data_IF_428849624777
#
_entry.id   IF_428849624777
#
_cell.length_a   1.000
_cell.length_b   1.000
_cell.length_c   1.000
_cell.angle_alpha   90.00
_cell.angle_beta   90.00
_cell.angle_gamma   90.00
#
_symmetry.space_group_name_H-M   'P 1'
#
loop_
_entity.id
_entity.type
_entity.pdbx_description
1 polymer ?
#
# COMPACT_ATOMS: atom_id res chain seq x y z
N UNK A 1 2.83 -27.02 0.74
CA UNK A 1 3.48 -26.73 1.81
C UNK A 1 1.55 -25.87 2.19
N UNK A 2 1.81 -25.54 3.42
CA UNK A 2 1.06 -24.56 4.69
C UNK A 2 2.01 -23.25 4.50
N UNK A 3 1.53 -21.82 4.40
CA UNK A 3 2.07 -20.98 4.68
C UNK A 3 1.27 -19.95 5.38
N UNK A 4 1.78 -19.65 6.42
CA UNK A 4 0.88 -18.60 7.30
C UNK A 4 1.04 -17.38 6.77
N UNK A 5 0.02 -16.46 6.67
CA UNK A 5 0.30 -15.03 6.08
C UNK A 5 0.08 -13.93 7.19
N UNK A 6 0.99 -13.60 7.65
CA UNK A 6 0.77 -12.31 9.19
C UNK A 6 0.68 -11.03 9.01
N UNK A 7 -0.78 -10.57 9.04
CA UNK A 7 -1.08 -9.19 8.68
C UNK A 7 -1.47 -8.58 10.02
N UNK A 8 -1.62 -7.03 10.08
CA UNK A 8 -2.18 -6.42 10.63
C UNK A 8 -3.16 -5.79 10.53
N UNK A 9 -4.65 -5.45 11.19
CA UNK A 9 -5.29 -4.92 10.43
C UNK A 9 -5.50 -3.31 11.02
N UNK A 10 -4.33 -2.51 10.82
CA UNK A 10 -4.12 -1.22 10.82
C UNK A 10 -4.43 -0.16 9.77
N UNK A 11 -5.04 -0.79 8.14
CA UNK A 11 -5.23 -0.37 7.10
C UNK A 11 -5.20 -1.19 6.04
N UNK A 12 -6.15 -0.91 5.13
CA UNK A 12 -6.43 -2.00 4.03
C UNK A 12 -4.77 -2.43 3.13
N UNK A 13 -3.95 -1.53 3.14
CA UNK A 13 -3.05 -1.60 2.40
C UNK A 13 -2.22 -3.29 3.13
N UNK A 14 -1.87 -3.37 4.12
CA UNK A 14 -1.55 -4.66 4.59
C UNK A 14 -2.74 -5.99 4.27
N UNK A 15 -3.63 -5.70 4.23
CA UNK A 15 -4.74 -6.98 4.25
C UNK A 15 -4.67 -6.76 2.70
N UNK A 16 -4.32 -6.23 2.00
CA UNK A 16 -4.28 -6.49 0.28
C UNK A 16 -3.15 -6.64 -0.29
N UNK A 17 -1.90 -6.81 0.20
CA UNK A 17 -0.62 -7.55 -0.04
C UNK A 17 -0.53 -9.25 0.89
N UNK A 18 -1.12 -9.30 1.84
CA UNK A 18 -1.67 -10.29 2.14
C UNK A 18 -2.83 -11.38 1.39
N UNK A 19 -3.80 -10.57 0.76
CA UNK A 19 -4.72 -10.88 -0.35
C UNK A 19 -3.78 -11.95 -0.93
N UNK A 20 -3.21 -10.38 -1.85
CA UNK A 20 -2.15 -10.71 -3.10
C UNK A 20 -0.93 -12.16 -3.05
N UNK A 21 -0.54 -12.43 -1.70
CA UNK A 21 0.45 -13.24 -1.83
C UNK A 21 -0.74 -14.52 -1.66
N UNK A 22 -1.45 -14.95 -0.60
CA UNK A 22 -2.61 -15.73 -0.87
C UNK A 22 -3.17 -16.37 -2.28
N UNK A 23 -3.63 -15.46 -3.34
CA UNK A 23 -3.99 -15.43 -4.58
C UNK A 23 -2.96 -15.90 -5.03
N UNK A 24 -1.55 -15.75 -5.01
CA UNK A 24 -0.42 -15.93 -5.69
C UNK A 24 -0.05 -17.86 -5.15
N UNK A 25 0.41 -18.21 -4.15
CA UNK A 25 0.19 -19.44 -3.05
C UNK A 25 -0.79 -20.21 -3.41
N UNK A 26 -1.80 -19.95 -3.67
CA UNK A 26 -3.33 -20.82 -4.34
C UNK A 26 -2.77 -21.62 -5.48
N UNK A 27 -2.69 -20.54 -6.21
CA UNK A 27 -2.58 -20.72 -7.90
C UNK A 27 -1.44 -21.33 -8.35
N UNK A 28 -0.36 -21.62 -6.99
CA UNK A 28 0.59 -22.77 -7.03
C UNK A 28 0.39 -23.78 -6.61
N UNK A 29 -0.68 -24.35 -6.03
CA UNK A 29 -1.10 -25.29 -5.04
C UNK A 29 -0.46 -25.63 -4.01
N UNK A 30 -0.23 -24.06 -3.24
CA UNK A 30 0.10 -24.08 -1.68
C UNK A 30 -1.31 -23.73 -0.80
N UNK A 31 -1.18 -24.44 0.67
CA UNK A 31 -2.33 -23.87 1.18
C UNK A 31 -1.95 -22.65 1.85
N UNK A 32 -2.89 -21.90 1.98
CA UNK A 32 -2.32 -20.26 3.12
C UNK A 32 -3.59 -20.22 3.72
N UNK A 33 -2.89 -19.88 5.52
CA UNK A 33 -3.66 -19.22 6.03
C UNK A 33 -3.81 -17.35 6.52
N UNK A 34 -4.65 -16.96 6.10
CA UNK A 34 -3.88 -15.43 6.45
C UNK A 34 -4.42 -15.14 8.45
N UNK A 35 -3.81 -14.60 8.83
CA UNK A 35 -4.07 -14.29 10.38
C UNK A 35 -3.82 -12.37 10.83
N UNK A 36 -4.85 -11.85 11.54
CA UNK A 36 -4.73 -10.86 11.70
C UNK A 36 -3.72 -10.75 13.31
N UNK A 37 -2.86 -10.23 13.53
CA UNK A 37 -2.18 -10.80 14.59
C UNK A 37 -2.50 -9.93 16.01
N UNK A 38 -3.11 -8.78 15.64
CA UNK A 38 -4.29 -8.41 17.09
C UNK A 38 -4.95 -8.75 17.60
N UNK A 39 -5.32 -9.85 16.38
CA UNK A 39 -6.43 -10.70 17.42
C UNK A 39 -6.36 -11.70 18.29
N UNK A 40 -4.69 -12.17 18.21
CA UNK A 40 -3.26 -12.71 19.19
C UNK A 40 -3.56 -12.22 20.65
N UNK A 41 -3.93 -10.90 20.55
CA UNK A 41 -3.68 -9.26 21.56
C UNK A 41 -4.66 -9.96 22.83
N UNK A 42 -4.58 -9.46 23.94
CA UNK A 42 -5.34 -9.32 24.91
C UNK A 42 -6.76 -8.66 24.74
N UNK A 43 -7.44 -8.77 24.91
CA UNK A 43 -9.36 -8.01 24.53
C UNK A 43 -8.75 -6.78 25.32
N UNK A 44 -9.47 -5.79 24.43
CA UNK A 44 -9.02 -4.30 24.32
C UNK A 44 -8.00 -3.51 24.22
N UNK A 45 -6.90 -4.77 24.13
CA UNK A 45 -5.29 -4.01 23.71
C UNK A 45 -5.71 -3.82 22.26
N UNK A 46 -5.90 -4.66 21.36
CA UNK A 46 -6.12 -4.94 20.01
C UNK A 46 -7.09 -3.32 19.20
N UNK A 47 -8.26 -3.26 20.12
CA UNK A 47 -9.48 -1.95 19.76
C UNK A 47 -8.39 -0.91 19.94
N UNK A 48 -8.02 -0.51 21.48
CA UNK A 48 -6.79 0.07 21.77
C UNK A 48 -5.55 0.91 20.57
N UNK A 49 -5.09 -0.09 19.97
CA UNK A 49 -4.05 -0.04 18.80
C UNK A 49 -4.90 0.08 18.19
N UNK A 50 -5.92 -0.58 16.92
CA UNK A 50 -6.12 -0.43 16.14
C UNK A 50 -7.04 0.94 16.05
N UNK A 51 -8.13 1.32 16.82
CA UNK A 51 -8.59 2.97 16.61
C UNK A 51 -8.03 4.08 17.18
N UNK A 52 -6.93 3.62 18.16
CA UNK A 52 -6.03 4.49 18.63
C UNK A 52 -4.98 5.18 17.01
N UNK A 53 -4.64 4.41 16.58
CA UNK A 53 -3.88 4.39 15.18
C UNK A 53 -4.71 5.37 13.99
N UNK A 54 -6.04 4.59 13.63
CA UNK A 54 -6.97 5.09 13.06
C UNK A 54 -7.02 6.33 13.57
N UNK A 55 -7.74 6.99 14.73
CA UNK A 55 -7.68 8.15 15.23
C UNK A 55 -6.31 8.89 15.49
N UNK A 56 -5.11 8.72 15.36
CA UNK A 56 -4.60 9.31 15.47
C UNK A 56 -4.49 9.52 14.03
N UNK A 57 -3.96 9.27 12.92
CA UNK A 57 -4.07 9.35 11.55
C UNK A 57 -4.64 9.81 11.35
N UNK A 58 -6.15 9.99 11.32
CA UNK A 58 -7.47 10.81 10.76
C UNK A 58 -7.65 12.16 11.03
N UNK A 59 -7.14 11.88 12.90
CA UNK A 59 -7.86 13.31 13.70
C UNK A 59 -6.66 14.07 13.71
N UNK A 60 -5.39 13.66 14.22
CA UNK A 60 -4.33 13.79 14.52
C UNK A 60 -2.83 13.85 14.09
N UNK A 61 -2.77 13.95 12.47
CA UNK A 61 -1.99 13.57 11.69
C UNK A 61 -0.12 14.26 12.14
N UNK A 62 -0.28 15.53 13.01
CA UNK A 62 0.74 16.13 13.02
C UNK A 62 1.50 15.55 14.29
N UNK A 63 0.60 14.99 15.46
CA UNK A 63 1.09 14.38 16.71
C UNK A 63 1.52 12.65 16.30
N UNK A 64 0.64 12.06 15.10
CA UNK A 64 0.91 10.68 14.40
C UNK A 64 2.66 10.74 14.14
N UNK A 65 2.47 12.08 13.01
CA UNK A 65 4.04 12.51 12.39
C UNK A 65 5.35 12.94 13.48
N UNK A 66 4.68 13.53 14.07
CA UNK A 66 5.54 13.29 15.81
C UNK A 66 6.08 12.25 16.67
N UNK A 67 4.98 11.62 16.54
CA UNK A 67 5.09 10.00 17.27
C UNK A 67 6.24 8.92 16.09
N UNK A 68 5.77 9.24 14.71
CA UNK A 68 6.61 8.31 13.89
C UNK A 68 8.50 9.03 13.82
N UNK A 69 8.29 10.35 13.97
CA UNK A 69 9.83 10.48 13.80
C UNK A 69 10.29 10.29 15.29
N UNK A 70 9.22 9.95 16.39
CA UNK A 70 10.50 9.79 17.38
C UNK A 70 10.98 8.47 17.51
N UNK A 71 10.20 7.37 16.51
CA UNK A 71 10.21 5.86 17.15
C UNK A 71 11.41 5.96 15.72
N UNK A 72 11.22 6.37 14.59
CA UNK A 72 12.68 6.18 13.85
C UNK A 72 13.62 6.43 14.46
N UNK A 73 13.88 8.00 15.36
CA UNK A 73 15.16 7.86 16.21
C UNK A 73 15.55 6.91 17.49
N UNK A 74 14.42 6.65 17.67
CA UNK A 74 14.69 5.60 18.64
C UNK A 74 13.71 4.59 19.48
N UNK A 75 13.61 3.85 18.58
CA UNK A 75 12.11 2.59 19.14
C UNK A 75 11.60 2.54 20.28
N UNK A 76 10.61 2.65 20.43
CA UNK A 76 9.76 2.67 21.88
C UNK A 76 9.52 0.82 22.39
N UNK A 77 10.63 0.61 23.39
CA UNK A 77 10.27 -0.46 24.25
C UNK A 77 9.03 -1.21 24.42
N UNK A 78 7.91 -0.14 24.75
CA UNK A 78 6.27 -0.15 24.77
C UNK A 78 5.71 -1.06 23.47
N UNK A 79 6.46 0.07 22.87
CA UNK A 79 5.91 -0.39 20.82
C UNK A 79 6.00 -2.08 21.12
N UNK A 80 6.89 -2.53 21.41
CA UNK A 80 7.84 -3.80 21.23
C UNK A 80 7.08 -4.29 22.27
N UNK A 81 7.12 -4.36 23.35
CA UNK A 81 6.36 -5.37 24.69
C UNK A 81 4.79 -5.00 24.22
N UNK A 82 4.42 -4.44 23.39
CA UNK A 82 2.93 -4.74 23.29
C UNK A 82 3.03 -5.41 22.47
N UNK A 83 3.53 -5.50 21.01
CA UNK A 83 3.26 -6.38 20.26
C UNK A 83 3.51 -7.67 20.10
N UNK A 84 4.96 -7.79 21.32
CA UNK A 84 4.88 -9.12 21.76
C UNK A 84 3.81 -10.35 22.64
N UNK A 85 2.74 -9.43 23.17
CA UNK A 85 1.46 -9.82 23.99
C UNK A 85 1.21 -11.03 23.80
N UNK A 86 0.92 -11.12 22.41
CA UNK A 86 -0.06 -12.69 21.66
C UNK A 86 0.78 -13.42 21.37
N UNK A 87 1.71 -13.34 21.83
CA UNK A 87 2.99 -14.57 20.91
C UNK A 87 2.85 -15.83 21.50
N UNK A 88 1.95 -16.18 22.67
CA UNK A 88 1.34 -17.42 22.68
C UNK A 88 0.52 -18.20 22.20
N UNK A 89 -0.55 -17.43 21.67
CA UNK A 89 -1.38 -17.70 21.42
C UNK A 89 -1.30 -17.98 19.39
N UNK A 90 -0.28 -16.80 19.39
CA UNK A 90 0.24 -17.08 17.82
C UNK A 90 0.50 -18.59 17.41
N UNK A 91 1.61 -18.45 18.60
CA UNK A 91 2.80 -19.69 18.37
C UNK A 91 1.62 -21.22 18.39
N UNK A 92 0.86 -21.11 19.03
CA UNK A 92 -0.13 -22.35 19.06
C UNK A 92 -0.80 -22.46 17.75
N UNK A 93 -1.69 -21.30 17.14
CA UNK A 93 -1.93 -21.01 15.94
C UNK A 93 -1.28 -21.47 14.37
N UNK A 94 0.24 -21.09 14.62
CA UNK A 94 0.69 -21.30 13.99
C UNK A 94 1.56 -23.04 13.81
N UNK A 95 1.05 -23.69 15.67
CA UNK A 95 1.63 -24.40 15.29
C UNK A 95 0.39 -26.09 14.56
N UNK A 96 -0.67 -25.52 14.92
CA UNK A 96 -1.74 -26.28 14.59
C UNK A 96 -2.80 -25.42 13.60
N UNK A 97 -2.63 -25.83 12.52
CA UNK A 97 -2.61 -27.05 11.62
C UNK A 97 -1.07 -27.51 11.57
N UNK A 98 0.04 -26.97 11.84
CA UNK A 98 1.61 -26.74 11.32
C UNK A 98 1.66 -26.31 10.19
N UNK A 99 2.35 -24.83 10.12
CA UNK A 99 3.00 -23.90 8.86
C UNK A 99 4.53 -24.21 8.60
N UNK A 100 4.22 -24.28 7.34
CA UNK A 100 6.02 -24.88 7.04
C UNK A 100 6.67 -23.69 6.95
N UNK A 101 6.13 -22.32 6.75
CA UNK A 101 6.88 -20.94 6.93
C UNK A 101 5.50 -19.54 7.31
N UNK A 102 6.70 -18.94 7.26
CA UNK A 102 5.71 -17.73 7.63
C UNK A 102 5.57 -16.45 6.63
N UNK A 103 5.13 -15.73 6.55
CA UNK A 103 4.82 -14.43 5.54
C UNK A 103 4.41 -13.16 6.18
N UNK A 104 5.54 -12.42 6.79
CA UNK A 104 4.64 -10.96 7.58
C UNK A 104 4.80 -9.81 7.04
N UNK A 105 3.58 -9.29 6.67
CA UNK A 105 3.22 -8.17 5.44
C UNK A 105 2.79 -7.01 6.74
N UNK A 106 3.26 -6.71 8.10
CA UNK A 106 3.84 -5.68 8.89
C UNK A 106 4.76 -5.78 9.55
N UNK A 107 5.18 -4.79 10.24
CA UNK A 107 6.55 -5.22 11.37
C UNK A 107 6.00 -5.71 12.49
N UNK A 108 4.82 -5.31 13.13
CA UNK A 108 4.34 -6.19 14.41
C UNK A 108 4.31 -7.52 14.15
N UNK A 109 3.66 -8.33 13.31
CA UNK A 109 3.78 -9.64 13.27
C UNK A 109 5.52 -10.09 13.38
N UNK A 110 6.20 -9.21 12.38
CA UNK A 110 7.32 -9.44 12.22
C UNK A 110 8.21 -9.47 13.38
N UNK A 111 8.23 -8.79 14.16
CA UNK A 111 8.39 -8.69 15.44
C UNK A 111 8.61 -9.89 16.17
N UNK A 112 7.18 -10.31 16.15
CA UNK A 112 6.98 -11.63 17.16
C UNK A 112 7.43 -12.83 16.55
N UNK A 113 7.12 -12.90 15.12
CA UNK A 113 8.19 -14.07 14.44
C UNK A 113 9.51 -13.74 15.12
N UNK A 114 10.42 -12.94 15.26
CA UNK A 114 11.41 -12.82 15.64
C UNK A 114 11.46 -12.85 16.78
N UNK A 115 10.53 -12.82 18.16
CA UNK A 115 10.84 -13.38 18.98
C UNK A 115 10.33 -14.53 19.94
N UNK A 116 9.87 -15.33 18.79
CA UNK A 116 8.94 -16.79 18.69
C UNK A 116 10.88 -17.49 18.61
N UNK A 117 11.71 -16.76 17.26
CA UNK A 117 12.30 -17.62 17.34
C UNK A 117 13.80 -17.85 17.77
N UNK A 118 13.57 -16.51 18.83
CA UNK A 118 15.01 -16.21 19.53
C UNK A 118 14.80 -16.45 21.22
N UNK A 119 13.61 -16.36 21.79
CA UNK A 119 12.77 -16.59 22.74
C UNK A 119 12.12 -18.16 23.25
N UNK A 120 11.93 -18.93 21.88
CA UNK A 120 11.06 -19.77 22.04
C UNK A 120 11.55 -20.89 21.28
N UNK A 121 12.92 -20.60 20.29
CA UNK A 121 13.26 -21.69 19.67
C UNK A 121 12.57 -21.82 18.64
N UNK A 122 11.88 -21.05 17.76
CA UNK A 122 10.88 -21.82 17.01
C UNK A 122 12.06 -21.37 15.43
N UNK A 123 11.71 -22.76 14.76
CA UNK A 123 12.65 -22.91 13.59
C UNK A 123 11.99 -23.03 12.32
N UNK A 124 10.65 -22.05 12.23
CA UNK A 124 9.75 -22.06 11.12
C UNK A 124 10.46 -20.96 10.47
N UNK A 125 10.57 -21.31 8.77
CA UNK A 125 11.78 -20.22 8.18
C UNK A 125 10.24 -19.37 7.97
N UNK A 126 10.96 -17.52 8.00
CA UNK A 126 10.47 -16.30 8.23
C UNK A 126 10.40 -15.25 7.91
N UNK A 127 9.54 -14.54 6.81
CA UNK A 127 10.20 -13.53 5.98
C UNK A 127 9.37 -12.35 6.07
N UNK A 128 9.67 -10.86 6.13
CA UNK A 128 8.96 -9.79 6.50
C UNK A 128 8.48 -8.83 4.75
N UNK A 129 7.76 -8.39 4.70
CA UNK A 129 7.39 -7.94 3.15
C UNK A 129 7.26 -6.41 3.37
N UNK A 130 7.97 -5.53 3.16
CA UNK A 130 7.76 -4.47 3.42
C UNK A 130 7.11 -3.67 2.25
N UNK A 131 5.71 -2.34 2.82
CA UNK A 131 4.78 -2.60 2.31
C UNK A 131 5.21 -0.62 1.80
N UNK A 132 5.98 -0.09 2.21
CA UNK A 132 6.24 1.29 2.23
C UNK A 132 7.46 1.09 1.50
N UNK A 133 7.85 2.41 0.55
CA UNK A 133 9.15 3.08 -0.12
C UNK A 133 10.06 3.60 1.04
N UNK A 134 10.23 2.73 2.22
CA UNK A 134 11.13 3.48 3.23
C UNK A 134 11.45 2.07 3.86
N UNK A 135 12.16 1.95 4.93
CA UNK A 135 12.54 1.30 6.03
C UNK A 135 11.81 2.05 7.27
N UNK A 136 10.44 1.14 7.45
CA UNK A 136 9.81 1.30 8.88
C UNK A 136 10.65 0.99 9.98
N UNK A 137 10.25 1.99 11.08
CA UNK A 137 11.21 1.63 12.41
C UNK A 137 10.73 0.66 13.09
N UNK A 138 11.80 -0.71 13.36
CA UNK A 138 11.81 -1.69 14.19
C UNK A 138 12.26 -2.84 12.80
N UNK A 139 12.31 -2.31 11.96
CA UNK A 139 12.82 -3.21 11.29
C UNK A 139 14.33 -3.91 11.18
N UNK A 140 15.34 -3.41 11.65
CA UNK A 140 16.68 -3.18 11.66
C UNK A 140 16.54 -4.14 12.48
N UNK A 141 15.72 -4.70 13.74
CA UNK A 141 15.84 -5.75 14.61
C UNK A 141 15.38 -7.20 14.60
N UNK A 142 14.78 -7.04 13.46
CA UNK A 142 14.32 -8.34 12.61
C UNK A 142 15.30 -9.24 12.43
N UNK A 143 14.98 -10.82 13.27
CA UNK A 143 15.41 -12.36 13.21
C UNK A 143 14.86 -13.23 12.18
N UNK A 144 14.85 -12.77 11.00
CA UNK A 144 13.74 -13.13 10.32
C UNK A 144 14.65 -13.68 9.11
N UNK A 145 14.95 -14.57 7.90
CA UNK A 145 15.47 -15.34 6.83
C UNK A 145 15.32 -14.74 6.03
N UNK A 146 14.83 -13.52 5.72
CA UNK A 146 14.92 -12.66 4.58
C UNK A 146 13.68 -11.50 4.72
N UNK A 147 14.03 -10.11 4.23
CA UNK A 147 13.49 -8.95 4.13
C UNK A 147 12.85 -8.56 2.63
N UNK A 148 11.54 -8.84 2.64
CA UNK A 148 11.62 -8.61 1.42
C UNK A 148 11.28 -6.73 0.79
N UNK A 149 12.14 -5.77 0.27
CA UNK A 149 11.89 -4.54 0.07
C UNK A 149 11.07 -4.10 -1.24
N UNK A 150 10.51 -2.73 -1.37
CA UNK A 150 9.56 -2.53 -2.57
C UNK A 150 10.75 -2.25 -3.58
N UNK A 151 11.45 -1.51 -3.22
CA UNK A 151 12.41 -1.72 -4.75
C UNK A 151 14.23 -1.29 -4.32
N UNK A 152 14.91 -1.76 -5.25
CA UNK A 152 16.37 -1.42 -5.08
C UNK A 152 16.92 -0.53 -4.73
N UNK A 153 16.80 0.47 -5.17
CA UNK A 153 17.56 1.48 -4.42
C UNK A 153 17.18 1.62 -3.13
N UNK A 154 16.27 1.19 -2.61
CA UNK A 154 15.89 1.27 -0.57
C UNK A 154 17.23 0.52 -0.26
N UNK A 155 17.75 -0.42 -0.69
CA UNK A 155 18.79 -1.40 -0.31
C UNK A 155 19.87 -0.47 0.96
N UNK A 156 20.14 0.59 0.57
CA UNK A 156 21.20 1.11 1.33
C UNK A 156 20.45 1.59 2.86
N UNK A 157 19.00 2.29 2.99
CA UNK A 157 18.49 2.50 3.41
C UNK A 157 18.12 1.30 5.13
N UNK A 158 17.87 0.15 4.08
CA UNK A 158 17.26 -0.83 5.20
C UNK A 158 18.92 -1.97 5.94
N UNK A 159 20.31 -1.44 4.94
CA UNK A 159 21.62 -1.56 5.19
C UNK A 159 21.77 -0.92 6.54
N UNK A 160 21.46 0.20 6.26
CA UNK A 160 21.96 1.46 7.21
C UNK A 160 21.02 1.36 8.85
N UNK A 161 19.91 0.73 8.26
CA UNK A 161 18.92 0.10 9.41
C UNK A 161 19.67 -1.06 10.21
N UNK A 162 20.82 -1.66 10.07
CA UNK A 162 21.40 -2.78 10.47
C UNK A 162 21.18 -4.21 9.97
N UNK A 163 20.23 -4.60 8.62
CA UNK A 163 20.12 -5.31 7.71
C UNK A 163 21.28 -5.82 7.35
N UNK A 164 21.74 -6.89 7.30
CA UNK A 164 23.04 -7.76 6.29
C UNK A 164 22.48 -7.72 5.14
N UNK A 165 22.93 -7.21 3.69
CA UNK A 165 22.68 -7.11 2.70
C UNK A 165 22.16 -8.90 2.10
N UNK A 166 22.48 -9.90 2.69
CA UNK A 166 22.42 -10.88 2.19
C UNK A 166 20.83 -11.57 2.43
N UNK A 167 20.53 -10.74 3.24
CA UNK A 167 19.42 -10.96 3.89
C UNK A 167 17.91 -9.92 3.45
N UNK A 168 18.74 -9.13 2.45
CA UNK A 168 17.47 -8.22 1.77
C UNK A 168 17.33 -8.47 0.44
N UNK A 169 16.25 -8.38 -0.21
CA UNK A 169 15.59 -8.86 -1.51
C UNK A 169 14.43 -7.87 -2.23
N UNK A 170 15.05 -7.12 -3.07
CA UNK A 170 14.05 -6.58 -4.00
C UNK A 170 13.40 -6.87 -4.60
N UNK A 171 12.30 -7.55 -4.30
CA UNK A 171 11.18 -8.21 -4.97
C UNK A 171 9.89 -7.41 -5.22
N UNK A 172 9.58 -6.13 -4.56
CA UNK A 172 8.61 -5.14 -5.09
C UNK A 172 7.84 -5.55 -4.09
N UNK A 173 6.80 -4.45 -3.74
CA UNK A 173 5.15 -4.89 -2.79
C UNK A 173 4.40 -5.69 -3.54
N UNK A 174 4.10 -6.97 -2.61
CA UNK A 174 2.50 -7.71 -3.53
C UNK A 174 1.26 -7.05 -3.90
N UNK A 175 0.94 -7.50 -5.34
CA UNK A 175 -0.01 -6.39 -5.89
C UNK A 175 -1.07 -7.58 -5.96
N UNK A 176 -1.88 -8.08 -5.93
CA UNK A 176 -2.95 -9.11 -7.10
C UNK A 176 -2.77 -9.32 -9.12
N UNK A 177 -3.06 -10.41 -8.54
CA UNK A 177 -2.72 -11.00 -10.56
C UNK A 177 -3.45 -9.90 -11.20
N UNK A 178 -4.70 -9.52 -10.95
CA UNK A 178 -5.43 -8.72 -11.46
C UNK A 178 -4.28 -7.11 -11.99
N UNK A 179 -3.44 -6.89 -11.48
CA UNK A 179 -2.50 -5.92 -11.26
C UNK A 179 -1.46 -5.96 -12.16
N UNK A 180 -1.10 -7.65 -12.42
CA UNK A 180 0.08 -8.04 -13.14
C UNK A 180 -0.06 -8.16 -14.47
N UNK A 181 -1.41 -8.23 -15.16
CA UNK A 181 -1.60 -8.54 -16.55
C UNK A 181 -1.11 -6.91 -17.61
N UNK A 182 -0.99 -7.48 -18.60
CA UNK A 182 -0.19 -6.02 -19.44
C UNK A 182 -1.56 -4.62 -19.50
N UNK A 183 -1.37 -3.97 -18.90
CA UNK A 183 -2.55 -2.75 -19.02
C UNK A 183 -3.04 -2.84 -20.47
N UNK A 184 -4.54 -2.88 -20.48
CA UNK A 184 -5.04 -2.11 -21.94
C UNK A 184 -6.00 -0.88 -21.50
N UNK A 185 -5.20 0.23 -21.76
CA UNK A 185 -6.20 1.26 -21.56
C UNK A 185 -7.58 1.57 -22.78
N UNK A 186 -7.41 1.14 -23.84
CA UNK A 186 -8.56 1.10 -24.56
C UNK A 186 -9.61 0.27 -24.00
N UNK A 187 -9.38 -1.18 -23.88
CA UNK A 187 -10.35 -2.00 -23.38
C UNK A 187 -10.65 -1.45 -22.14
N UNK A 188 -10.16 -1.36 -20.95
CA UNK A 188 -10.36 -0.32 -19.43
C UNK A 188 -11.33 0.55 -19.48
N UNK A 189 -11.30 1.76 -21.05
CA UNK A 189 -11.70 2.32 -20.72
C UNK A 189 -13.31 2.05 -21.59
N UNK A 190 -13.49 1.46 -22.33
CA UNK A 190 -14.38 0.54 -22.80
C UNK A 190 -15.03 0.00 -21.98
N UNK A 191 -14.91 -0.78 -21.34
CA UNK A 191 -15.50 -1.74 -19.52
C UNK A 191 -15.86 -0.81 -18.77
N UNK A 192 -15.44 0.51 -18.63
CA UNK A 192 -16.15 1.53 -18.24
C UNK A 192 -16.53 2.64 -18.39
N UNK A 193 -17.51 2.22 -20.14
CA UNK A 193 -18.21 3.47 -20.81
C UNK A 193 -17.72 4.76 -20.67
N UNK A 194 -16.06 4.33 -20.98
CA UNK A 194 -15.00 6.34 -20.51
C UNK A 194 -14.32 6.19 -21.85
N UNK A 195 -14.58 5.91 -23.17
CA UNK A 195 -13.86 5.65 -24.29
C UNK A 195 -14.50 6.86 -25.01
N UNK A 196 -15.18 7.61 -24.60
CA UNK A 196 -15.52 8.82 -25.32
C UNK A 196 -14.72 10.01 -24.65
N UNK A 197 -14.03 10.07 -23.39
CA UNK A 197 -13.56 10.47 -22.62
C UNK A 197 -12.38 11.32 -23.02
N UNK A 198 -12.09 12.33 -23.21
CA UNK A 198 -10.96 13.22 -23.14
C UNK A 198 -9.50 12.60 -22.40
N UNK A 199 -10.10 12.87 -21.30
CA UNK A 199 -9.33 12.82 -20.12
C UNK A 199 -9.90 12.28 -19.15
N UNK A 200 -9.24 10.97 -18.21
CA UNK A 200 -9.91 9.88 -17.10
C UNK A 200 -9.58 10.19 -16.10
N UNK A 201 -9.65 11.13 -15.11
CA UNK A 201 -9.33 10.99 -13.85
C UNK A 201 -9.85 10.44 -12.57
N UNK A 202 -8.64 9.85 -11.85
CA UNK A 202 -9.29 8.85 -10.52
C UNK A 202 -8.95 9.46 -9.64
N UNK A 203 -9.84 10.25 -8.89
CA UNK A 203 -9.47 10.46 -7.24
C UNK A 203 -9.55 9.17 -6.05
N UNK A 204 -8.51 8.51 -5.85
CA UNK A 204 -9.20 7.49 -4.73
C UNK A 204 -7.68 7.83 -3.33
N UNK A 205 -8.39 8.28 -2.07
CA UNK A 205 -7.71 8.04 -0.89
C UNK A 205 -7.64 6.55 -0.32
N UNK A 206 -7.58 5.61 -0.67
CA UNK A 206 -7.43 4.70 -0.12
C UNK A 206 -8.79 3.16 0.09
N UNK A 207 -8.50 2.34 0.68
CA UNK A 207 -9.85 1.93 0.87
C UNK A 207 -10.71 2.18 1.84
N UNK A 208 -10.31 2.84 2.79
CA UNK A 208 -11.22 3.46 3.81
C UNK A 208 -11.66 4.88 3.50
N UNK A 209 -11.36 5.43 2.24
CA UNK A 209 -11.77 7.18 1.84
C UNK A 209 -11.43 8.23 3.15
N UNK A 210 -10.51 7.80 2.97
CA UNK A 210 -9.78 8.90 4.22
C UNK A 210 -8.85 9.74 3.61
N UNK A 211 -9.15 11.11 3.61
CA UNK A 211 -8.29 12.16 3.08
C UNK A 211 -9.68 13.53 2.86
N UNK A 212 -8.67 14.53 2.07
CA UNK A 212 -9.70 15.57 1.50
C UNK A 212 -10.67 15.42 0.02
N UNK A 213 -10.96 13.79 -0.07
CA UNK A 213 -11.80 13.46 -0.90
C UNK A 213 -12.60 14.96 -2.07
N UNK A 214 -13.40 15.07 -0.62
CA UNK A 214 -14.63 16.62 -1.31
C UNK A 214 -14.16 17.63 -1.74
N UNK A 215 -13.32 17.98 -0.73
CA UNK A 215 -12.60 19.62 -1.40
C UNK A 215 -11.80 19.54 -2.86
N UNK A 216 -11.31 18.37 -2.75
CA UNK A 216 -10.16 18.11 -3.98
C UNK A 216 -11.15 17.64 -5.00
N UNK A 217 -11.95 16.55 -5.21
CA UNK A 217 -13.14 16.42 -6.03
C UNK A 217 -13.96 17.75 -6.30
N UNK A 218 -14.05 18.67 -5.62
CA UNK A 218 -15.01 19.90 -5.91
C UNK A 218 -13.88 20.81 -6.73
N UNK A 219 -12.37 20.82 -6.69
CA UNK A 219 -11.51 21.41 -7.38
C UNK A 219 -11.39 21.30 -8.61
N UNK A 220 -11.30 19.81 -8.90
CA UNK A 220 -11.06 19.00 -9.96
C UNK A 220 -12.21 19.21 -10.89
N UNK A 221 -13.60 19.20 -10.38
CA UNK A 221 -15.27 19.40 -11.04
C UNK A 221 -14.52 20.68 -11.93
N UNK A 222 -14.54 21.33 -11.06
CA UNK A 222 -14.62 23.17 -11.40
C UNK A 222 -13.18 23.05 -12.65
N UNK A 223 -12.30 22.44 -12.83
CA UNK A 223 -11.67 22.47 -14.13
C UNK A 223 -11.59 21.75 -15.56
N UNK A 224 -12.84 20.37 -15.16
CA UNK A 224 -13.19 19.66 -16.62
C UNK A 224 -13.49 20.49 -17.68
N UNK A 225 -13.39 19.92 -18.53
CA UNK A 225 -13.63 20.39 -19.84
C UNK A 225 -14.85 19.62 -20.27
N UNK A 226 -15.44 20.08 -21.58
CA UNK A 226 -16.82 18.49 -21.42
C UNK A 226 -16.40 17.63 -21.75
N UNK A 227 -15.73 16.83 -22.10
CA UNK A 227 -15.28 15.58 -22.49
C UNK A 227 -14.22 14.95 -21.36
N UNK A 228 -14.04 15.58 -20.60
CA UNK A 228 -13.44 15.05 -19.47
C UNK A 228 -14.32 14.51 -18.55
N UNK A 229 -13.68 13.34 -17.79
CA UNK A 229 -14.25 12.64 -16.73
C UNK A 229 -13.58 12.98 -15.52
N UNK A 230 -14.04 13.08 -13.64
CA UNK A 230 -13.45 12.41 -12.93
C UNK A 230 -14.45 11.06 -12.14
N UNK A 231 -13.44 10.16 -11.73
CA UNK A 231 -13.85 8.95 -11.28
C UNK A 231 -13.91 9.14 -9.57
N UNK A 232 -14.42 9.49 -8.90
CA UNK A 232 -14.44 9.90 -7.06
C UNK A 232 -14.84 8.84 -6.49
N UNK A 233 -13.71 7.71 -6.23
CA UNK A 233 -13.37 6.55 -5.51
C UNK A 233 -13.52 6.79 -3.62
N UNK A 234 -14.70 6.58 -2.72
CA UNK A 234 -15.08 6.62 -1.51
C UNK A 234 -14.65 5.67 -0.69
N UNK A 235 -14.43 4.41 -1.07
CA UNK A 235 -14.31 3.20 -0.53
C UNK A 235 -14.89 2.69 -0.27
N UNK A 236 -14.94 2.31 1.12
CA UNK A 236 -15.80 2.32 2.14
C UNK A 236 -16.03 3.24 3.04
N UNK A 237 -16.22 4.48 2.81
CA UNK A 237 -16.70 5.24 3.43
C UNK A 237 -17.97 5.90 3.20
N UNK A 238 -19.02 5.20 3.82
CA UNK A 238 -20.39 5.28 2.83
C UNK A 238 -21.30 6.80 3.29
N UNK A 239 -20.60 7.45 4.43
CA UNK A 239 -20.97 8.68 4.48
C UNK A 239 -20.70 9.86 3.42
N UNK A 240 -19.64 9.84 3.28
CA UNK A 240 -18.57 10.88 2.31
C UNK A 240 -19.20 9.96 0.90
N UNK A 241 -19.90 9.19 0.79
CA UNK A 241 -19.79 8.70 -0.56
C UNK A 241 -21.48 8.88 -0.88
N UNK A 242 -21.83 8.99 -0.03
CA UNK A 242 -23.25 9.62 0.58
C UNK A 242 -23.44 11.33 -0.40
N UNK A 243 -22.53 12.02 0.61
CA UNK A 243 -22.06 13.08 0.88
C UNK A 243 -21.95 13.67 -0.61
N UNK A 244 -21.15 13.15 -1.65
CA UNK A 244 -20.42 13.11 -2.86
C UNK A 244 -21.55 13.21 -3.73
N UNK A 245 -22.21 11.75 -3.45
CA UNK A 245 -23.32 11.73 -4.39
C UNK A 245 -23.94 13.20 -4.68
N UNK A 246 -24.82 13.32 -3.04
CA UNK A 246 -25.31 14.48 -3.14
C UNK A 246 -24.82 16.19 -3.94
N UNK A 247 -23.54 16.20 -3.66
CA UNK A 247 -22.91 17.26 -4.36
C UNK A 247 -22.75 17.29 -5.80
N UNK A 248 -22.66 16.18 -6.47
CA UNK A 248 -22.33 15.95 -7.63
C UNK A 248 -23.62 15.73 -8.56
N UNK A 249 -24.59 15.32 -8.32
CA UNK A 249 -26.12 15.17 -8.66
C UNK A 249 -26.34 15.61 -10.57
N UNK A 250 -26.03 17.03 -9.90
CA UNK A 250 -25.96 17.49 -11.59
C UNK A 250 -25.00 17.65 -12.15
N UNK A 251 -23.75 17.09 -11.90
CA UNK A 251 -22.80 16.51 -13.38
C UNK A 251 -22.24 15.62 -13.57
N UNK A 252 -22.54 15.65 -14.40
CA UNK A 252 -22.75 14.39 -15.73
C UNK A 252 -20.87 13.82 -15.50
N UNK A 253 -20.16 15.18 -15.42
CA UNK A 253 -18.79 14.69 -15.64
C UNK A 253 -18.00 14.17 -14.27
N UNK A 254 -19.18 13.77 -13.30
CA UNK A 254 -18.10 13.11 -12.02
C UNK A 254 -18.99 11.71 -11.60
N UNK A 255 -18.13 11.05 -11.59
CA UNK A 255 -18.84 9.64 -11.22
C UNK A 255 -18.58 9.01 -9.76
N UNK A 256 -19.34 9.54 -9.02
CA UNK A 256 -18.71 8.77 -7.47
C UNK A 256 -19.60 7.43 -7.41
N UNK A 257 -18.16 7.18 -6.48
CA UNK A 257 -18.15 5.23 -6.38
C UNK A 257 -18.14 5.16 -5.20
N UNK A 258 -18.75 4.21 -4.39
CA UNK A 258 -18.14 3.59 -2.97
C UNK A 258 -17.01 2.68 -3.64
N UNK A 259 -16.89 1.31 -2.90
CA UNK A 259 -16.07 0.57 -2.71
C UNK A 259 -16.11 -0.48 -3.79
N UNK A 260 -15.28 -0.22 -4.56
CA UNK A 260 -15.02 -1.26 -6.01
C UNK A 260 -14.42 -1.92 -6.47
N UNK A 261 -14.26 -2.97 -6.39
CA UNK A 261 -13.46 -4.28 -6.52
C UNK A 261 -12.52 -4.16 -8.38
N UNK A 262 -13.40 -3.04 -9.26
CA UNK A 262 -12.75 -2.51 -10.47
C UNK A 262 -11.72 -1.59 -10.17
N UNK A 263 -11.03 -1.72 -9.65
CA UNK A 263 -10.00 -0.30 -8.96
C UNK A 263 -8.79 -0.60 -10.36
N UNK A 264 -8.58 -1.74 -10.57
CA UNK A 264 -7.85 -1.98 -11.53
C UNK A 264 -7.80 -1.23 -13.17
N UNK A 265 -9.03 -1.90 -13.25
CA UNK A 265 -9.57 -1.31 -14.92
C UNK A 265 -9.64 0.44 -14.86
N UNK A 266 -10.04 1.04 -13.73
CA UNK A 266 -10.36 2.77 -13.29
C UNK A 266 -9.04 3.48 -12.98
N UNK A 267 -7.45 2.18 -12.38
CA UNK A 267 -6.24 2.88 -12.92
C UNK A 267 -6.15 2.90 -14.61
N UNK A 268 -5.72 1.55 -14.77
CA UNK A 268 -5.57 1.56 -16.65
C UNK A 268 -6.10 2.36 -17.26
N UNK A 269 -7.59 3.08 -16.82
CA UNK A 269 -7.91 3.78 -17.76
C UNK A 269 -8.04 5.38 -17.68
N UNK A 270 -7.16 5.58 -16.96
CA UNK A 270 -6.93 6.63 -16.20
C UNK A 270 -5.65 7.46 -16.81
N UNK A 271 -5.83 9.11 -17.17
CA UNK A 271 -5.10 9.37 -17.37
C UNK A 271 -4.20 10.00 -16.47
N UNK A 272 -4.41 10.30 -14.91
CA UNK A 272 -3.61 10.66 -13.78
C UNK A 272 -4.41 9.84 -12.63
N UNK A 273 -3.94 9.14 -11.63
CA UNK A 273 -4.60 8.76 -10.78
C UNK A 273 -4.06 9.95 -9.38
N UNK A 274 -5.18 10.30 -8.78
CA UNK A 274 -4.64 11.65 -7.84
C UNK A 274 -5.04 10.69 -6.63
N UNK A 275 -3.96 10.31 -5.78
CA UNK A 275 -4.23 9.74 -4.67
C UNK A 275 -3.31 9.93 -3.29
N UNK A 276 -3.18 9.65 -1.93
CA UNK A 276 -2.55 9.57 -0.86
C UNK A 276 -1.48 8.56 -1.10
N UNK A 277 0.03 9.04 -0.82
CA UNK A 277 1.42 8.21 -1.28
C UNK A 277 1.01 6.80 -0.08
N UNK A 278 -0.05 6.07 -0.43
CA UNK A 278 -0.02 4.46 0.44
C UNK A 278 0.69 3.46 -0.65
N UNK A 279 1.89 2.99 -0.11
CA UNK A 279 2.72 1.69 -0.36
C UNK A 279 2.12 0.71 -1.44
N UNK A 280 0.86 0.33 -0.92
CA UNK A 280 -0.28 -0.30 -2.50
C UNK A 280 -0.13 0.55 -3.63
N UNK A 281 -1.14 1.39 -2.71
CA UNK A 281 -1.63 1.75 -4.09
C UNK A 281 0.02 2.46 -5.19
N UNK A 282 0.38 2.91 -4.79
CA UNK A 282 1.70 3.38 -5.95
C UNK A 282 2.17 1.68 -6.62
N UNK A 283 2.40 0.77 -5.94
CA UNK A 283 2.59 -0.13 -6.52
C UNK A 283 1.60 -0.52 -7.67
N UNK A 284 0.44 -0.48 -7.27
CA UNK A 284 -1.12 -1.05 -8.09
C UNK A 284 -0.72 -0.39 -9.02
N UNK A 285 -0.43 1.20 -8.87
CA UNK A 285 -0.48 2.66 -10.35
C UNK A 285 0.81 2.28 -11.21
N UNK A 286 1.94 1.94 -10.39
CA UNK A 286 2.82 1.42 -11.06
C UNK A 286 2.72 0.25 -12.03
N UNK A 287 2.47 -0.68 -11.63
CA UNK A 287 1.86 -1.91 -12.36
C UNK A 287 1.14 -1.44 -13.57
N UNK A 288 0.00 -1.17 -13.16
CA UNK A 288 -1.44 -0.30 -14.15
C UNK A 288 -0.78 0.66 -15.35
N UNK A 289 0.78 0.75 -14.86
CA UNK A 289 1.11 1.92 -16.04
C UNK A 289 0.70 3.07 -15.60
N UNK A 290 -0.22 3.38 -14.69
CA UNK A 290 -1.10 4.97 -14.39
C UNK A 290 -0.19 5.85 -14.33
N UNK A 291 -0.03 7.09 -14.59
CA UNK A 291 0.37 8.36 -13.80
C UNK A 291 -0.66 8.61 -12.58
N UNK A 292 0.59 9.33 -11.58
CA UNK A 292 0.24 9.16 -10.21
C UNK A 292 0.83 10.64 -10.05
N UNK A 293 -0.27 11.30 -9.02
CA UNK A 293 -0.19 12.52 -8.67
C UNK A 293 -0.35 12.43 -6.72
N UNK A 294 0.36 12.48 -6.17
CA UNK A 294 0.08 12.62 -4.34
C UNK A 294 -0.76 13.96 -4.23
N UNK A 295 -1.17 13.53 -3.52
CA UNK A 295 -1.94 14.60 -2.52
C UNK A 295 -1.15 14.75 -1.23
N UNK A 296 -1.38 15.85 -0.45
CA UNK A 296 -0.91 16.21 1.04
C UNK A 296 -0.47 15.14 2.02
N UNK A 297 0.60 14.43 2.43
CA UNK A 297 0.62 13.71 3.17
C UNK A 297 0.24 13.40 4.42
N UNK A 298 -0.03 12.21 5.00
CA UNK A 298 0.04 12.22 6.52
C UNK A 298 1.76 11.94 6.74
N UNK A 299 2.56 13.16 7.90
CA UNK A 299 3.59 12.59 8.46
C UNK A 299 4.08 11.23 8.92
N UNK A 300 5.17 10.80 8.21
CA UNK A 300 5.65 9.27 8.75
C UNK A 300 5.45 8.90 7.04
N UNK A 301 5.11 7.38 6.87
CA UNK A 301 5.95 6.42 6.00
C UNK A 301 5.25 6.85 4.78
N UNK A 302 4.07 8.09 4.46
CA UNK A 302 3.35 8.51 3.22
C UNK A 302 4.66 9.52 2.38
N UNK A 303 4.75 10.33 4.01
CA UNK A 303 5.64 11.57 3.22
C UNK A 303 6.95 10.60 2.78
N UNK A 304 7.62 9.57 3.12
CA UNK A 304 8.92 9.29 3.07
C UNK A 304 8.32 8.38 1.77
N UNK A 305 7.66 7.91 1.36
CA UNK A 305 6.89 7.53 0.22
C UNK A 305 6.38 8.73 -1.77
N UNK A 306 6.48 9.78 -0.64
CA UNK A 306 6.09 11.04 -1.91
C UNK A 306 7.85 11.21 -2.04
N UNK A 307 8.42 11.63 -0.91
CA UNK A 307 9.93 11.68 -1.47
C UNK A 307 10.69 10.64 -1.92
N UNK A 308 10.41 9.48 -1.91
CA UNK A 308 11.00 8.30 -2.79
C UNK A 308 10.72 8.39 -4.04
N UNK A 309 9.34 8.50 -4.56
CA UNK A 309 8.81 8.56 -5.73
C UNK A 309 8.90 9.63 -6.60
N UNK A 310 8.63 11.08 -5.78
CA UNK A 310 8.93 12.35 -6.31
C UNK A 310 10.46 12.82 -6.94
N UNK A 311 11.51 12.27 -5.44
CA UNK A 311 12.63 12.54 -5.90
C UNK A 311 13.26 11.91 -7.02
N UNK A 312 12.81 11.05 -7.69
CA UNK A 312 13.14 9.88 -8.24
C UNK A 312 12.17 10.30 -9.66
N UNK A 313 11.21 11.55 -10.09
CA UNK A 313 10.07 11.35 -11.11
C UNK A 313 9.51 10.68 -11.30
N UNK A 314 9.59 9.44 -10.68
CA UNK A 314 8.35 8.31 -10.39
C UNK A 314 6.85 9.11 -10.32
N UNK A 315 6.20 10.40 -9.88
CA UNK A 315 5.25 10.90 -9.56
C UNK A 315 5.01 12.24 -9.40
N UNK A 316 4.18 12.74 -9.29
CA UNK A 316 3.88 14.18 -8.79
C UNK A 316 3.54 14.24 -7.58
N UNK A 317 3.62 15.53 -6.89
CA UNK A 317 2.97 15.64 -5.62
C UNK A 317 2.17 17.27 -5.30
N UNK A 318 1.99 17.21 -4.51
CA UNK A 318 0.82 18.79 -4.07
C UNK A 318 0.68 18.83 -2.89
N UNK A 319 1.23 19.75 -1.97
CA UNK A 319 1.23 19.85 -0.75
C UNK A 319 -1.11 20.33 -0.33
N UNK A 320 -1.50 21.27 -1.55
CA UNK A 320 -2.75 21.66 -1.28
C UNK A 320 -3.60 21.85 -2.44
N UNK A 321 -5.02 22.46 -2.33
CA UNK A 321 -5.58 22.60 -3.14
C UNK A 321 -4.90 23.73 -4.51
N UNK A 322 -4.59 24.70 -3.72
CA UNK A 322 -3.88 26.00 -4.89
C UNK A 322 -2.81 25.47 -5.24
N UNK A 323 -2.17 24.50 -5.40
CA UNK A 323 -0.82 23.78 -5.98
C UNK A 323 -1.79 22.45 -7.01
N UNK A 324 -2.61 22.08 -6.40
CA UNK A 324 -3.17 20.87 -7.26
C UNK A 324 -3.99 22.20 -9.03
N UNK A 325 -4.91 22.95 -8.33
CA UNK A 325 -5.15 23.64 -9.98
C UNK A 325 -4.59 24.01 -10.75
N UNK A 326 -2.81 24.59 -10.58
CA UNK A 326 -2.35 24.93 -12.09
C UNK A 326 -1.45 23.35 -12.62
N UNK A 327 -1.48 22.77 -11.53
CA UNK A 327 -0.66 21.75 -12.30
C UNK A 327 -2.41 20.70 -12.97
N UNK A 328 -3.22 20.44 -12.34
CA UNK A 328 -3.98 19.82 -13.55
C UNK A 328 -4.74 20.98 -14.72
N UNK A 329 -4.37 22.07 -14.26
CA UNK A 329 -4.98 22.67 -15.91
C UNK A 329 -3.90 22.82 -16.87
N UNK A 330 -2.40 22.41 -16.58
CA UNK A 330 -1.47 22.39 -17.31
C UNK A 330 -1.68 20.90 -17.70
N UNK A 331 -1.70 20.01 -16.78
CA UNK A 331 -2.00 18.43 -17.32
C UNK A 331 -3.18 18.85 -18.30
N UNK A 332 -4.30 19.14 -18.21
CA UNK A 332 -5.49 18.95 -19.63
C UNK A 332 -5.44 19.97 -21.04
N UNK A 333 -3.82 21.01 -20.59
CA UNK A 333 -3.96 22.08 -21.59
C UNK A 333 -2.65 20.94 -22.54
N UNK A 334 -2.36 20.02 -21.68
CA UNK A 334 -0.96 19.49 -22.41
C UNK A 334 0.13 20.05 -22.04
N UNK A 335 0.25 21.38 -21.50
CA UNK A 335 1.70 21.50 -20.86
C UNK A 335 1.84 20.78 -20.02
N UNK A 336 1.85 20.28 -19.22
CA UNK A 336 2.62 19.24 -18.53
C UNK A 336 2.18 17.24 -19.30
N UNK A 337 3.16 17.00 -19.71
CA UNK A 337 2.88 15.43 -19.72
C UNK A 337 2.75 14.34 -18.45
N UNK A 338 2.30 14.08 -17.93
CA UNK A 338 2.08 13.34 -16.81
C UNK A 338 2.50 11.85 -17.50
N UNK A 339 2.56 11.81 -18.46
CA UNK A 339 3.33 9.96 -19.00
C UNK A 339 5.00 10.03 -18.99
N UNK A 340 5.21 11.57 -18.65
CA UNK A 340 6.98 11.27 -18.53
C UNK A 340 7.56 10.51 -17.72
N UNK A 341 6.59 10.22 -16.32
CA UNK A 341 7.30 9.45 -15.00
C UNK A 341 7.06 7.93 -15.63
N UNK A 342 6.55 7.61 -16.72
CA UNK A 342 5.72 6.53 -16.87
C UNK A 342 7.52 5.77 -17.97
N UNK A 343 8.00 6.42 -18.66
CA UNK A 343 9.63 6.15 -19.19
C UNK A 343 10.37 6.17 -18.10
N UNK A 344 10.46 6.97 -16.65
CA UNK A 344 11.35 7.11 -15.78
C UNK A 344 11.07 5.57 -14.76
N UNK A 345 9.95 5.30 -15.01
CA UNK A 345 9.59 3.89 -14.42
C UNK A 345 9.94 2.80 -15.12
N UNK A 346 10.13 3.11 -16.22
CA UNK A 346 10.50 1.53 -17.35
C UNK A 346 11.37 0.57 -16.82
N UNK A 347 11.34 -0.30 -17.22
CA UNK A 347 12.27 -1.39 -15.78
C UNK A 347 13.05 -1.06 -14.49
N UNK A 348 12.58 0.03 -13.45
CA UNK A 348 13.19 0.35 -12.47
C UNK A 348 12.21 -0.53 -11.01
N UNK A 349 11.00 -0.82 -11.24
CA UNK A 349 10.71 -1.55 -10.48
C UNK A 349 10.11 -3.38 -10.85
N UNK A 350 10.68 -3.71 -9.81
CA UNK A 350 10.31 -5.52 -9.78
C UNK A 350 8.93 -5.80 -10.30
N UNK A 351 9.47 -6.80 -10.60
CA UNK A 351 7.98 -7.52 -11.55
C UNK A 351 7.57 -8.71 -10.27
N UNK A 352 6.07 -9.18 -10.81
CA UNK A 352 6.14 -9.94 -9.73
C UNK A 352 6.19 -10.47 -8.83
N UNK A 353 5.86 -9.21 -7.92
CA UNK A 353 6.40 -9.41 -6.52
C UNK A 353 5.72 -10.14 -5.73
N UNK A 354 4.63 -10.88 -5.56
CA UNK A 354 4.07 -11.79 -5.19
C UNK A 354 4.72 -13.47 -5.45
N UNK A 355 5.11 -13.57 -6.62
CA UNK A 355 5.50 -14.78 -6.88
C UNK A 355 6.76 -15.02 -6.48
N UNK A 356 8.12 -13.79 -6.65
CA UNK A 356 9.16 -13.83 -5.95
C UNK A 356 9.27 -14.12 -4.73
N UNK A 357 8.34 -13.01 -3.99
CA UNK A 357 8.04 -13.60 -2.23
C UNK A 357 7.81 -15.22 -2.12
N UNK A 358 7.15 -15.83 -2.55
CA UNK A 358 6.08 -17.24 -2.38
C UNK A 358 7.68 -17.80 -2.87
N UNK A 359 7.94 -17.73 -3.62
CA UNK A 359 9.35 -18.40 -3.99
C UNK A 359 10.36 -18.50 -3.22
N UNK A 360 10.93 -17.32 -2.52
CA UNK A 360 11.44 -16.88 -1.17
C UNK A 360 10.86 -17.97 -0.35
N UNK A 361 9.65 -17.89 0.02
CA UNK A 361 9.18 -18.30 1.29
C UNK A 361 8.89 -20.05 1.17
N UNK A 362 8.99 -20.37 -0.19
CA UNK A 362 8.22 -22.08 -0.55
C UNK A 362 10.25 -22.88 -0.58
N UNK A 363 11.24 -22.14 -0.27
CA UNK A 363 12.34 -22.56 -0.67
C UNK A 363 13.05 -22.90 -2.26
N UNK A 364 12.29 -22.41 -2.97
CA UNK A 364 12.40 -22.26 -4.39
C UNK A 364 13.72 -21.22 -4.40
N UNK A 365 14.77 -21.36 -4.86
CA UNK A 365 15.54 -20.17 -5.15
C UNK A 365 15.24 -19.51 -6.19
N UNK A 366 15.76 -17.89 -5.65
CA UNK A 366 15.03 -16.83 -6.86
C UNK A 366 16.39 -16.87 -7.49
N UNK A 367 15.87 -17.13 -9.01
CA UNK A 367 16.85 -16.72 -10.31
C UNK A 367 16.69 -15.05 -10.09
N UNK A 368 17.70 -14.38 -9.51
CA UNK A 368 17.64 -13.00 -10.10
C UNK A 368 18.29 -12.28 -11.41
#
# INVERSE_FOLDING_TARGET
MKIAILSCNTGGGHNAAAAALAEELAARGHESKTYNTLDFLPKGAADLISRGHDFAYRYTPKLYGAGYRREEKRPSPLLYENSIRGIGPLYEALMDPGADAAICVHVFPAMMMTELRCSYGLRMPAWFVATDFTCSPGVGELQLDGICIPHPALTPEFEAAGLPRERIYATGIPIRRQFCRMPDRAAARQQLGLDDCRHVFTLACGSMGAGPLRSTAACIAGLLGHDDMLVAVCGSNQRMHRQMIDDFVDNPRVRVLGFTDQMCAYMQASDLLISKAGGLTTAEAVASRTPLLYLNAVPGCESRNIGFMTGRGYALAVENDEELTPLLSGVISGAIDPTAMLRRREEQFPQNAAAAICDLACGQGVTM
#
